data_IF_871954402410
#
_entry.id   IF_871954402410
#
_cell.length_a   1.000
_cell.length_b   1.000
_cell.length_c   1.000
_cell.angle_alpha   90.00
_cell.angle_beta   90.00
_cell.angle_gamma   90.00
#
_symmetry.space_group_name_H-M   'P 1'
#
loop_
_entity.id
_entity.type
_entity.pdbx_description
1 polymer ?
#
# COMPACT_ATOMS: atom_id res chain seq x y z
N UNK A 1 -2.40 3.31 -18.19
CA UNK A 1 -3.63 3.99 -18.42
C UNK A 1 -2.95 5.28 -19.29
N UNK A 2 -2.29 6.15 -18.92
CA UNK A 2 -1.63 7.52 -19.90
C UNK A 2 -0.83 6.83 -20.83
N UNK A 3 0.43 5.98 -20.87
CA UNK A 3 1.08 5.41 -22.08
C UNK A 3 -0.14 5.00 -23.14
N UNK A 4 -1.48 4.04 -22.51
CA UNK A 4 -2.03 3.27 -23.60
C UNK A 4 -2.62 4.29 -23.98
N UNK A 5 -3.11 5.57 -23.73
CA UNK A 5 -3.89 6.55 -24.22
C UNK A 5 -3.06 7.36 -25.23
N UNK A 6 -2.07 7.23 -25.16
CA UNK A 6 -0.68 8.47 -26.18
C UNK A 6 -0.64 6.86 -27.07
N UNK A 7 -0.44 6.05 -26.78
CA UNK A 7 -0.29 4.82 -28.25
C UNK A 7 -1.91 4.67 -29.32
N UNK A 8 -2.60 4.62 -28.27
CA UNK A 8 -4.05 4.83 -29.57
C UNK A 8 -4.45 5.92 -29.80
N UNK A 9 -3.87 6.84 -29.55
CA UNK A 9 -4.13 8.59 -29.88
C UNK A 9 -3.33 8.63 -30.90
N UNK A 10 -1.94 8.11 -31.33
CA UNK A 10 -1.05 8.60 -32.08
C UNK A 10 -0.96 7.59 -32.88
N UNK A 11 -1.65 6.36 -32.83
CA UNK A 11 -1.95 5.50 -33.84
C UNK A 11 -3.30 5.58 -34.60
N UNK A 12 -4.60 6.39 -33.85
CA UNK A 12 -5.76 6.73 -34.77
C UNK A 12 -4.96 7.95 -35.47
N UNK A 13 -4.30 8.30 -35.22
CA UNK A 13 -3.91 9.94 -36.00
C UNK A 13 -2.91 9.34 -37.08
N UNK A 14 -2.17 8.65 -36.84
CA UNK A 14 -1.59 7.92 -38.14
C UNK A 14 -2.28 6.82 -38.98
N UNK A 15 -3.09 6.27 -38.48
CA UNK A 15 -3.79 5.80 -39.60
C UNK A 15 -4.94 7.00 -40.38
N UNK A 16 -5.51 7.89 -39.49
CA UNK A 16 -5.89 8.95 -40.57
C UNK A 16 -5.28 9.92 -41.66
N UNK A 17 -3.71 9.72 -41.38
CA UNK A 17 -2.93 10.42 -42.13
C UNK A 17 -2.48 9.63 -43.21
N UNK A 18 -2.52 8.02 -42.93
CA UNK A 18 -2.28 7.15 -43.73
C UNK A 18 -3.08 7.07 -44.90
N UNK A 19 -4.48 7.63 -44.46
CA UNK A 19 -5.29 7.15 -45.56
C UNK A 19 -5.78 8.72 -45.99
N UNK A 20 -5.40 9.35 -45.65
CA UNK A 20 -5.46 10.60 -46.41
C UNK A 20 -4.46 11.14 -47.50
N UNK A 21 -3.30 10.24 -47.39
CA UNK A 21 -2.31 10.52 -47.97
C UNK A 21 -1.41 11.58 -48.36
N UNK A 22 -1.90 12.63 -47.25
CA UNK A 22 -0.95 14.00 -47.19
C UNK A 22 -0.43 14.13 -46.34
N UNK A 23 0.73 13.63 -45.53
CA UNK A 23 1.49 13.80 -44.55
C UNK A 23 1.95 15.04 -44.42
N UNK A 24 1.44 16.29 -43.70
CA UNK A 24 2.15 17.86 -43.56
C UNK A 24 2.02 17.45 -41.84
N UNK A 25 2.64 18.73 -41.55
CA UNK A 25 3.06 18.84 -40.18
C UNK A 25 2.46 19.21 -39.38
N UNK A 26 1.20 20.09 -40.11
CA UNK A 26 -0.02 20.49 -39.50
C UNK A 26 -0.71 19.41 -39.02
N UNK A 27 -1.38 18.06 -39.63
CA UNK A 27 -2.08 17.26 -39.78
C UNK A 27 -1.41 16.43 -38.27
N UNK A 28 -0.02 16.68 -37.45
CA UNK A 28 0.65 15.53 -36.91
C UNK A 28 0.48 16.27 -35.42
N UNK A 29 0.78 17.97 -35.68
CA UNK A 29 1.06 18.46 -34.54
C UNK A 29 0.15 18.90 -33.08
N UNK A 30 -1.59 18.40 -33.66
CA UNK A 30 -2.29 17.92 -33.18
C UNK A 30 -2.13 17.05 -31.91
N UNK A 31 -2.36 15.84 -32.63
CA UNK A 31 -2.16 14.41 -31.86
C UNK A 31 -1.34 13.89 -31.24
N UNK A 32 -0.10 15.01 -31.22
CA UNK A 32 1.18 14.59 -30.41
C UNK A 32 0.97 15.54 -29.29
N UNK A 33 0.47 16.59 -29.40
CA UNK A 33 0.17 17.42 -27.84
C UNK A 33 -0.92 17.14 -27.44
N UNK A 34 -2.28 16.49 -27.67
CA UNK A 34 -2.94 15.32 -27.12
C UNK A 34 -2.05 14.48 -26.19
N UNK A 35 -1.28 13.37 -27.00
CA UNK A 35 -0.61 12.56 -26.08
C UNK A 35 -0.08 12.53 -24.98
N UNK A 36 0.76 14.48 -25.10
CA UNK A 36 1.32 15.04 -23.80
C UNK A 36 0.87 15.07 -22.59
N UNK A 37 -0.25 15.78 -22.78
CA UNK A 37 -1.44 15.80 -22.03
C UNK A 37 -2.10 14.35 -20.92
N UNK A 38 -1.76 13.54 -22.20
CA UNK A 38 -2.22 12.23 -21.41
C UNK A 38 -1.25 11.59 -20.61
N UNK A 39 -0.06 11.78 -20.61
CA UNK A 39 0.82 11.42 -20.43
C UNK A 39 1.20 11.89 -18.67
N UNK A 40 0.73 13.75 -18.68
CA UNK A 40 0.82 14.44 -17.64
C UNK A 40 -0.40 14.36 -16.51
N UNK A 41 -1.44 13.68 -17.25
CA UNK A 41 -2.45 13.13 -16.47
C UNK A 41 -2.35 12.41 -16.09
N UNK A 42 -1.84 11.02 -16.45
CA UNK A 42 -1.50 9.66 -16.03
C UNK A 42 0.06 10.08 -14.58
N UNK A 43 0.47 10.95 -14.83
CA UNK A 43 1.45 11.20 -13.79
C UNK A 43 0.87 11.80 -12.40
N UNK A 44 -0.38 12.92 -12.87
CA UNK A 44 -1.02 13.53 -11.84
C UNK A 44 -2.06 12.65 -11.17
N UNK A 45 -2.56 12.00 -11.38
CA UNK A 45 -3.26 10.95 -11.10
C UNK A 45 -1.74 9.44 -10.47
N UNK A 46 -1.00 8.78 -10.69
CA UNK A 46 0.18 7.91 -10.24
C UNK A 46 1.02 8.50 -9.49
N UNK A 47 0.85 9.89 -8.91
CA UNK A 47 2.15 10.43 -7.62
C UNK A 47 1.44 10.36 -6.58
N UNK A 48 0.08 11.45 -6.51
CA UNK A 48 -0.78 10.62 -5.07
C UNK A 48 -1.46 9.48 -4.56
N UNK A 49 -1.67 8.88 -5.45
CA UNK A 49 -1.94 7.44 -4.98
C UNK A 49 -1.37 6.51 -4.61
N UNK A 50 0.44 6.77 -5.03
CA UNK A 50 1.21 6.26 -4.53
C UNK A 50 1.92 6.58 -3.03
N UNK A 51 1.91 7.82 -2.82
CA UNK A 51 2.00 8.56 -1.56
C UNK A 51 0.70 8.17 -0.42
N UNK A 52 -0.61 8.23 -1.09
CA UNK A 52 -0.96 7.80 -0.20
C UNK A 52 -1.26 5.88 0.27
N UNK A 53 -0.43 5.51 -0.45
CA UNK A 53 -0.60 4.15 -0.47
C UNK A 53 0.27 3.28 0.74
N UNK A 54 1.37 4.65 0.61
CA UNK A 54 2.50 4.45 1.21
C UNK A 54 2.07 4.56 2.62
N UNK A 55 1.56 5.57 2.50
CA UNK A 55 0.80 6.28 3.83
C UNK A 55 -0.25 5.69 4.97
N UNK A 56 -0.75 4.23 4.02
CA UNK A 56 -2.15 3.32 4.72
C UNK A 56 -0.81 2.37 4.79
N UNK A 57 0.08 1.96 4.09
CA UNK A 57 1.03 0.84 4.60
C UNK A 57 1.62 1.01 5.78
N UNK A 58 2.18 2.11 5.76
CA UNK A 58 2.77 2.64 7.15
C UNK A 58 2.08 2.66 8.34
N UNK A 59 0.77 3.57 8.71
CA UNK A 59 0.08 3.31 9.57
C UNK A 59 -0.65 2.12 9.37
N UNK A 60 -1.16 0.56 8.28
CA UNK A 60 -0.98 -0.34 9.13
C UNK A 60 -0.25 -1.49 10.28
N UNK A 61 0.97 -0.97 9.41
CA UNK A 61 2.45 -1.72 10.40
C UNK A 61 2.82 -0.90 11.93
N UNK A 62 1.96 0.18 12.13
CA UNK A 62 2.22 0.47 13.53
C UNK A 62 1.03 -0.22 13.82
N UNK A 63 -0.54 -0.07 13.32
CA UNK A 63 -1.47 -0.73 13.95
C UNK A 63 -1.20 -1.95 14.41
N UNK A 64 -0.50 -2.70 13.54
CA UNK A 64 -0.11 -4.25 13.71
C UNK A 64 1.00 -4.66 15.00
N UNK A 65 1.99 -3.60 15.16
CA UNK A 65 3.00 -3.37 16.05
C UNK A 65 2.13 -3.54 17.29
N UNK A 66 1.16 -2.49 18.04
CA UNK A 66 0.12 -2.08 18.71
C UNK A 66 -0.64 -3.20 18.93
N UNK A 67 -1.26 -4.70 18.15
CA UNK A 67 -1.76 -5.49 18.09
C UNK A 67 -0.65 -6.56 19.12
N UNK A 68 0.74 -6.32 18.11
CA UNK A 68 1.38 -7.50 18.85
C UNK A 68 1.83 -7.15 20.16
N UNK A 69 2.00 -5.72 20.41
CA UNK A 69 2.51 -5.32 21.98
C UNK A 69 1.20 -5.65 22.81
N UNK A 70 0.04 -5.61 22.70
CA UNK A 70 -0.87 -5.78 23.58
C UNK A 70 -1.05 -7.47 23.54
N UNK A 71 -0.90 -8.45 22.65
CA UNK A 71 -0.85 -9.65 22.79
C UNK A 71 0.41 -10.40 23.64
N UNK A 72 1.48 -9.74 23.38
CA UNK A 72 2.97 -9.97 24.16
C UNK A 72 2.44 -9.52 25.53
N UNK A 73 1.40 -8.18 26.07
CA UNK A 73 1.24 -7.74 27.38
C UNK A 73 -0.07 -8.74 27.74
N UNK A 74 -0.52 -9.38 26.86
CA UNK A 74 -1.87 -10.24 27.24
C UNK A 74 -0.94 -11.63 27.80
N UNK A 75 -0.20 -12.06 27.44
CA UNK A 75 0.34 -13.37 27.14
C UNK A 75 1.47 -13.54 29.07
N UNK A 76 2.16 -11.90 28.98
CA UNK A 76 2.74 -11.63 30.45
C UNK A 76 1.98 -11.62 31.46
N UNK A 77 0.99 -11.36 31.66
CA UNK A 77 -0.01 -11.07 32.47
C UNK A 77 -0.44 -12.46 32.89
N UNK A 78 -1.00 -13.08 31.52
CA UNK A 78 -1.45 -14.81 32.09
C UNK A 78 -0.38 -15.87 32.84
N UNK A 79 0.89 -15.80 31.82
CA UNK A 79 2.04 -16.39 32.14
C UNK A 79 2.66 -16.19 33.97
N UNK A 80 2.32 -14.65 34.29
CA UNK A 80 2.80 -13.96 35.77
C UNK A 80 1.94 -14.56 36.55
N UNK A 81 0.44 -14.15 36.49
CA UNK A 81 -0.52 -14.70 37.30
C UNK A 81 -0.50 -16.18 37.52
N UNK A 82 -0.47 -17.16 36.43
CA UNK A 82 -0.08 -18.50 36.56
C UNK A 82 0.99 -18.95 36.98
N UNK A 83 2.31 -18.22 37.26
CA UNK A 83 3.62 -18.53 38.13
C UNK A 83 2.87 -18.31 39.98
N UNK A 84 2.62 -16.86 40.03
CA UNK A 84 1.96 -16.59 41.33
C UNK A 84 1.14 -17.29 42.43
N UNK A 85 0.03 -17.81 41.46
CA UNK A 85 -0.43 -19.31 41.69
C UNK A 85 -0.10 -20.47 42.29
N UNK A 86 0.78 -20.52 41.73
CA UNK A 86 1.73 -22.04 41.58
C UNK A 86 2.43 -21.48 42.75
N UNK A 87 3.39 -20.57 43.11
CA UNK A 87 4.43 -20.21 43.88
C UNK A 87 3.34 -20.29 45.22
N UNK A 88 2.14 -19.58 45.40
CA UNK A 88 1.16 -19.82 46.32
C UNK A 88 1.26 -21.17 46.78
N UNK A 89 0.68 -21.62 46.21
CA UNK A 89 0.09 -23.15 46.00
C UNK A 89 1.40 -24.08 46.53
N UNK A 90 3.11 -23.97 46.15
CA UNK A 90 3.87 -24.44 46.65
C UNK A 90 4.27 -24.10 48.38
N UNK A 91 4.34 -22.65 48.32
CA UNK A 91 4.67 -22.18 49.72
C UNK A 91 3.43 -22.87 50.86
N UNK A 92 1.99 -22.61 50.66
CA UNK A 92 1.15 -23.40 51.09
C UNK A 92 1.52 -24.50 51.76
N UNK A 93 1.74 -25.87 50.25
CA UNK A 93 2.12 -27.26 50.50
C UNK A 93 3.71 -27.49 51.79
N UNK A 94 4.84 -26.60 51.80
CA UNK A 94 5.89 -26.15 52.48
C UNK A 94 5.41 -26.36 54.09
N UNK A 95 4.52 -24.89 53.90
CA UNK A 95 3.86 -24.68 55.28
C UNK A 95 3.45 -26.05 55.80
N UNK A 96 2.72 -26.24 55.34
CA UNK A 96 1.89 -28.08 56.11
C UNK A 96 2.79 -29.11 56.52
N UNK A 97 4.05 -29.01 55.77
CA UNK A 97 5.05 -30.45 56.32
C UNK A 97 5.75 -30.25 57.19
N UNK A 98 5.92 -28.28 57.91
CA UNK A 98 6.95 -28.08 59.04
C UNK A 98 5.77 -28.16 60.21
N UNK A 99 4.86 -28.17 60.21
CA UNK A 99 4.03 -28.04 61.54
C UNK A 99 3.64 -29.77 61.60
#
# INVERSE_FOLDING_TARGET
IGLFGTVWGIYNALTNIGMSGNASIDKVAGPVGEALIMTAFGLFVAVPAVLGYNWLVRRNKTAMEDIRSFSADVHSVLVSGAMSTSEAARAAASAKKIG
#
